data_IF_690890472352
#
_entry.id   IF_690890472352
#
_cell.length_a   1.000
_cell.length_b   1.000
_cell.length_c   1.000
_cell.angle_alpha   90.00
_cell.angle_beta   90.00
_cell.angle_gamma   90.00
#
_symmetry.space_group_name_H-M   'P 1'
#
loop_
_entity.id
_entity.type
_entity.pdbx_description
1 polymer ?
#
# COMPACT_ATOMS: atom_id res chain seq x y z
N UNK A 1 13.91 3.31 4.67
CA UNK A 1 13.74 2.67 6.06
C UNK A 1 13.01 2.87 6.40
N UNK A 2 11.63 2.14 6.71
CA UNK A 2 10.55 2.26 8.15
C UNK A 2 11.11 2.18 9.22
N UNK A 3 10.73 3.57 9.74
CA UNK A 3 11.54 3.99 11.14
C UNK A 3 10.48 3.34 11.95
N UNK A 4 10.95 3.20 13.25
CA UNK A 4 10.12 3.16 14.11
C UNK A 4 9.12 4.38 15.14
N UNK A 5 9.46 5.49 14.23
CA UNK A 5 8.58 6.46 14.41
C UNK A 5 7.02 6.28 14.16
N UNK A 6 6.24 4.86 13.24
CA UNK A 6 5.23 5.13 12.93
C UNK A 6 4.39 3.63 13.86
N UNK A 7 3.69 4.30 14.02
CA UNK A 7 2.71 3.46 15.55
C UNK A 7 1.70 2.59 14.56
N UNK A 8 1.43 2.40 12.90
CA UNK A 8 0.54 2.00 12.66
C UNK A 8 0.98 1.54 10.98
N UNK A 9 1.61 0.45 10.82
CA UNK A 9 1.96 0.47 9.09
C UNK A 9 0.71 -0.46 8.72
N UNK A 10 0.10 0.20 7.07
CA UNK A 10 -0.73 -0.70 6.39
C UNK A 10 -0.16 -1.21 4.93
N UNK A 11 0.74 -2.39 5.16
CA UNK A 11 1.11 -2.83 3.73
C UNK A 11 -0.03 -3.68 2.88
N UNK A 12 -0.07 -2.84 1.82
CA UNK A 12 -0.69 -3.49 0.56
C UNK A 12 0.12 -3.95 -0.35
N UNK A 13 -0.18 -5.27 -0.62
CA UNK A 13 0.69 -6.16 -1.26
C UNK A 13 0.00 -6.81 -2.34
N UNK A 14 0.54 -6.56 -3.80
CA UNK A 14 0.12 -6.91 -5.20
C UNK A 14 0.96 -7.79 -5.55
N UNK A 15 2.36 -8.14 -5.36
CA UNK A 15 3.09 -9.34 -5.48
C UNK A 15 3.63 -10.19 -4.88
N UNK A 16 4.03 -9.30 -3.45
CA UNK A 16 4.40 -10.13 -2.13
C UNK A 16 3.94 -10.78 -1.49
N UNK A 17 3.90 -12.10 -1.04
CA UNK A 17 2.89 -12.34 0.45
C UNK A 17 3.42 -11.84 1.47
N UNK A 18 2.40 -11.56 2.26
CA UNK A 18 2.59 -11.14 3.65
C UNK A 18 3.17 -11.90 4.51
N UNK A 19 3.41 -13.10 4.50
CA UNK A 19 4.49 -13.90 5.30
C UNK A 19 6.25 -13.42 4.87
N UNK A 20 6.81 -13.15 3.59
CA UNK A 20 7.56 -12.93 3.53
C UNK A 20 8.09 -11.60 4.29
N UNK A 21 7.27 -10.49 3.90
CA UNK A 21 7.38 -9.22 4.41
C UNK A 21 7.16 -9.34 6.18
N UNK A 22 6.49 -9.89 6.62
CA UNK A 22 6.71 -9.75 8.04
C UNK A 22 7.80 -10.79 8.67
N UNK A 23 7.79 -11.53 7.83
CA UNK A 23 9.46 -11.93 8.11
C UNK A 23 10.83 -10.89 7.96
N UNK A 24 10.34 -10.08 6.94
CA UNK A 24 11.43 -8.81 6.91
C UNK A 24 11.56 -7.98 8.15
N UNK A 25 9.93 -7.35 8.17
CA UNK A 25 9.42 -6.59 9.63
C UNK A 25 9.78 -7.36 10.70
N UNK A 26 10.13 -8.56 10.92
CA UNK A 26 10.79 -9.10 12.57
C UNK A 26 12.19 -8.96 12.47
N UNK A 27 13.04 -9.29 11.43
CA UNK A 27 14.58 -8.97 11.11
C UNK A 27 15.21 -7.39 11.20
N UNK A 28 13.91 -6.23 11.00
CA UNK A 28 13.98 -5.38 11.36
C UNK A 28 13.71 -4.62 12.92
N UNK A 29 13.17 -5.70 13.71
CA UNK A 29 12.96 -5.20 14.81
C UNK A 29 11.24 -4.48 14.86
N UNK A 30 10.43 -4.44 13.78
CA UNK A 30 9.44 -3.88 13.98
C UNK A 30 8.79 -5.24 14.55
N UNK A 31 7.35 -4.48 15.29
CA UNK A 31 7.23 -4.94 16.24
C UNK A 31 5.51 -6.05 15.59
N UNK A 32 5.26 -7.05 15.74
CA UNK A 32 4.26 -7.63 15.14
C UNK A 32 2.27 -6.51 14.70
N UNK A 33 2.75 -6.00 16.67
CA UNK A 33 1.64 -5.53 16.54
C UNK A 33 1.42 -4.24 15.91
N UNK A 34 2.41 -3.72 15.35
CA UNK A 34 2.15 -2.21 14.57
C UNK A 34 1.99 -2.30 13.02
N UNK A 35 1.94 -3.35 12.72
CA UNK A 35 1.10 -3.94 10.93
C UNK A 35 0.10 -4.63 10.56
N UNK A 36 -0.29 -4.09 9.80
CA UNK A 36 -1.34 -5.05 9.33
C UNK A 36 -1.29 -5.06 7.43
N UNK A 37 -1.33 -6.04 6.80
CA UNK A 37 -1.80 -6.60 5.40
C UNK A 37 -3.23 -6.63 4.65
N UNK A 38 -2.64 -6.06 3.43
CA UNK A 38 -3.62 -6.27 2.61
C UNK A 38 -3.30 -7.06 1.58
N UNK A 39 -3.75 -8.63 0.91
CA UNK A 39 -2.65 -9.22 0.54
C UNK A 39 -3.73 -9.91 -0.60
N UNK A 40 -2.87 -9.99 -1.52
CA UNK A 40 -3.65 -9.96 -3.18
C UNK A 40 -2.96 -11.51 -3.37
N UNK A 41 -2.22 -11.58 -2.97
CA UNK A 41 -1.74 -13.10 -2.63
C UNK A 41 -2.11 -14.37 -2.09
N UNK A 42 -2.31 -14.78 -2.83
CA UNK A 42 -3.23 -16.31 -1.58
C UNK A 42 -2.10 -17.18 -1.19
N UNK A 43 -1.94 -17.17 0.19
CA UNK A 43 -1.23 -18.10 1.08
C UNK A 43 -1.90 -19.11 2.14
N UNK A 44 -1.69 -20.16 2.19
CA UNK A 44 -1.94 -21.36 3.51
C UNK A 44 -1.50 -20.28 4.94
N UNK A 45 -0.44 -19.70 4.93
CA UNK A 45 0.23 -19.29 5.88
C UNK A 45 0.37 -18.17 6.50
N UNK A 46 -0.96 -17.15 6.18
CA UNK A 46 -0.75 -16.01 6.70
C UNK A 46 -1.03 -15.15 7.89
N UNK A 47 0.09 -14.02 8.36
CA UNK A 47 -0.15 -13.45 9.48
C UNK A 47 -1.44 -12.84 10.14
N UNK A 48 -1.47 -12.77 11.62
CA UNK A 48 -2.62 -12.71 12.17
C UNK A 48 -3.42 -11.41 11.66
N UNK A 49 -2.95 -10.27 11.23
CA UNK A 49 -3.79 -8.99 10.70
C UNK A 49 -3.19 -9.12 9.56
N UNK A 50 -3.33 -10.03 8.34
CA UNK A 50 -3.73 -10.54 6.97
C UNK A 50 -4.86 -9.80 6.69
N UNK A 51 -5.41 -9.17 5.83
CA UNK A 51 -7.19 -9.15 4.98
C UNK A 51 -6.45 -9.41 3.64
N UNK A 52 -7.40 -10.58 2.98
CA UNK A 52 -7.60 -10.88 1.71
C UNK A 52 -8.70 -10.00 0.93
N UNK A 53 -8.00 -9.68 -0.82
CA UNK A 53 -9.47 -8.95 -1.43
C UNK A 53 -8.93 -9.60 -2.71
N UNK A 54 -10.29 -10.30 -3.14
CA UNK A 54 -10.28 -11.25 -4.28
C UNK A 54 -9.37 -10.86 -5.46
N UNK A 55 -9.56 -9.40 -5.68
CA UNK A 55 -9.00 -9.30 -7.26
C UNK A 55 -8.51 -7.66 -6.68
N UNK A 56 -7.73 -7.65 -7.65
CA UNK A 56 -6.62 -6.35 -7.67
C UNK A 56 -7.72 -5.35 -9.11
N UNK A 57 -8.81 -5.68 -9.17
CA UNK A 57 -9.21 -4.43 -10.37
C UNK A 57 -10.87 -4.22 -9.33
N UNK A 58 -10.87 -4.58 -8.35
CA UNK A 58 -11.83 -4.26 -7.15
C UNK A 58 -11.00 -3.07 -6.02
N UNK A 59 -10.97 -2.15 -6.76
CA UNK A 59 -10.29 -0.62 -6.35
C UNK A 59 -11.33 0.03 -5.36
N UNK A 60 -12.42 -0.06 -5.29
CA UNK A 60 -13.32 0.15 -4.16
C UNK A 60 -13.81 -0.85 -3.08
N UNK A 61 -14.01 -1.90 -3.43
CA UNK A 61 -13.31 -2.73 -1.69
C UNK A 61 -12.44 -2.62 -1.14
N UNK A 62 -10.78 -2.00 -1.86
CA UNK A 62 -9.82 -1.95 -1.20
C UNK A 62 -9.93 -0.50 -0.81
N UNK A 63 -10.62 0.32 -1.10
CA UNK A 63 -10.58 1.83 -0.45
C UNK A 63 -11.68 1.52 0.92
N UNK A 64 -12.53 0.83 0.78
CA UNK A 64 -13.22 0.62 1.85
C UNK A 64 -12.96 -0.20 3.08
N UNK A 65 -12.03 -1.29 2.67
CA UNK A 65 -11.22 -1.93 3.42
C UNK A 65 -10.25 -0.96 3.87
N UNK A 66 -9.10 -0.22 2.96
CA UNK A 66 -8.20 0.33 3.99
C UNK A 66 -9.04 1.68 5.05
N UNK A 67 -10.04 2.22 4.26
CA UNK A 67 -10.64 2.89 5.56
C UNK A 67 -11.16 2.25 6.82
N UNK A 68 -11.58 1.40 6.94
CA UNK A 68 -12.03 -0.25 8.01
C UNK A 68 -11.09 -0.59 8.64
N UNK A 69 -9.46 -0.55 7.84
CA UNK A 69 -8.41 -0.77 9.04
C UNK A 69 -7.69 0.30 9.63
N UNK A 70 -7.40 1.09 8.89
CA UNK A 70 -6.71 2.59 9.41
C UNK A 70 -7.53 2.47 10.50
N UNK A 71 -8.67 2.91 10.48
CA UNK A 71 -9.47 3.37 12.09
C UNK A 71 -9.64 2.22 12.89
N UNK A 72 -9.39 1.28 12.46
CA UNK A 72 -9.23 0.07 13.60
C UNK A 72 -8.46 -0.23 14.37
N UNK A 73 -6.93 0.38 13.49
CA UNK A 73 -5.67 -0.17 13.82
C UNK A 73 -4.80 0.99 13.91
N UNK A 74 -5.79 2.31 14.15
CA UNK A 74 -4.74 3.66 13.94
C UNK A 74 -3.51 3.74 13.06
N UNK A 75 -3.80 3.22 12.11
CA UNK A 75 -2.65 3.43 10.75
C UNK A 75 -2.60 4.69 10.73
N UNK A 76 -1.12 4.88 10.69
CA UNK A 76 -0.45 6.57 10.36
C UNK A 76 0.59 6.58 8.89
N UNK A 77 1.12 5.17 8.65
CA UNK A 77 1.90 4.69 7.32
C UNK A 77 1.02 3.93 6.41
N UNK A 78 0.70 4.07 5.09
CA UNK A 78 0.42 3.04 4.06
C UNK A 78 1.42 3.20 3.14
N UNK A 79 1.83 1.91 2.96
CA UNK A 79 2.79 1.21 2.08
C UNK A 79 1.95 0.33 0.37
N UNK A 80 2.16 0.86 -0.62
CA UNK A 80 1.55 0.17 -1.79
C UNK A 80 2.81 -0.27 -2.64
N UNK A 81 3.27 -1.77 -2.29
CA UNK A 81 4.16 -1.92 -2.86
C UNK A 81 4.58 -2.05 -4.66
N UNK A 82 3.85 -2.41 -5.38
CA UNK A 82 3.50 -1.95 -6.32
C UNK A 82 2.40 -1.51 -7.34
N UNK A 83 2.59 -0.50 -7.44
CA UNK A 83 1.29 0.05 -8.53
C UNK A 83 0.96 -0.47 -9.77
N UNK A 84 2.29 -0.73 -10.55
CA UNK A 84 2.95 -0.77 -12.10
C UNK A 84 1.82 -2.84 -12.27
N UNK A 85 1.88 -3.17 -10.88
CA UNK A 85 0.75 -4.26 -11.28
C UNK A 85 -0.56 -3.82 -11.25
N UNK A 86 -1.08 -3.26 -10.54
CA UNK A 86 -2.53 -2.59 -10.30
C UNK A 86 -2.97 -2.21 -11.93
N UNK A 87 -2.50 -1.94 -12.43
CA UNK A 87 -2.61 -1.12 -14.45
C UNK A 87 -2.45 -1.89 -15.24
N UNK A 88 -2.10 -3.42 -15.16
CA UNK A 88 -2.37 -4.91 -15.71
C UNK A 88 -3.66 -5.02 -15.42
N UNK A 89 -4.81 -4.73 -14.62
CA UNK A 89 -6.36 -4.99 -14.11
C UNK A 89 -6.96 -4.14 -14.06
N UNK A 90 -6.22 -2.51 -14.43
CA UNK A 90 -6.79 -1.18 -14.85
C UNK A 90 -6.71 -0.37 -15.48
N UNK A 91 -7.24 0.25 -15.99
CA UNK A 91 -7.13 1.32 -16.49
C UNK A 91 -6.01 2.63 -15.99
N UNK A 92 -5.13 2.96 -16.51
CA UNK A 92 -4.36 4.20 -16.15
C UNK A 92 -5.18 4.91 -15.59
N UNK A 93 -5.84 5.85 -15.65
CA UNK A 93 -6.85 6.63 -15.47
C UNK A 93 -7.62 6.33 -14.31
N UNK A 94 -8.31 5.44 -14.19
CA UNK A 94 -8.55 4.66 -12.95
C UNK A 94 -7.96 4.28 -11.82
N UNK A 95 -6.30 4.20 -12.49
CA UNK A 95 -5.24 4.19 -10.94
C UNK A 95 -4.88 5.58 -10.72
N UNK A 96 -4.79 6.09 -11.14
CA UNK A 96 -4.70 7.62 -10.63
C UNK A 96 -5.50 8.26 -9.89
N UNK A 97 -6.92 7.97 -10.52
CA UNK A 97 -7.85 8.63 -9.31
C UNK A 97 -8.36 7.99 -7.98
N UNK A 98 -7.60 6.87 -7.87
CA UNK A 98 -7.89 6.27 -6.70
C UNK A 98 -6.77 6.36 -6.03
N UNK A 99 -5.37 6.30 -6.58
CA UNK A 99 -4.33 7.10 -5.59
C UNK A 99 -4.38 8.30 -5.39
N UNK A 100 -4.84 9.50 -6.09
CA UNK A 100 -5.30 11.03 -5.98
C UNK A 100 -5.98 10.84 -5.05
N UNK A 101 -7.40 10.16 -4.79
CA UNK A 101 -7.96 10.32 -3.75
C UNK A 101 -7.43 9.38 -2.26
N UNK A 102 -6.54 8.47 -2.36
CA UNK A 102 -5.96 7.82 -1.34
C UNK A 102 -5.18 9.17 -0.62
N UNK A 103 -4.59 9.87 -1.48
CA UNK A 103 -3.39 10.67 -0.85
C UNK A 103 -4.36 11.71 -0.37
N UNK A 104 -5.27 12.27 -1.02
CA UNK A 104 -6.27 13.01 -0.56
C UNK A 104 -6.40 12.95 0.95
N UNK A 105 -7.02 11.81 1.24
CA UNK A 105 -7.69 10.66 2.71
C UNK A 105 -7.07 10.49 3.43
N UNK A 106 -5.11 10.40 2.63
CA UNK A 106 -4.17 10.15 4.09
C UNK A 106 -3.74 11.68 4.61
N UNK A 107 -3.25 12.30 3.67
CA UNK A 107 -3.59 14.05 4.12
C UNK A 107 -3.78 14.62 5.04
N UNK A 108 -5.30 14.39 5.08
CA UNK A 108 -6.17 14.84 5.99
C UNK A 108 -6.07 14.18 7.25
N UNK A 109 -5.62 12.84 7.86
CA UNK A 109 -5.35 12.41 8.69
C UNK A 109 -3.61 12.55 8.89
N UNK A 110 -2.92 13.97 8.89
CA UNK A 110 -1.65 13.44 9.21
C UNK A 110 -1.08 12.33 8.90
N UNK A 111 -1.36 11.22 8.42
CA UNK A 111 -0.22 9.94 7.54
C UNK A 111 0.44 10.55 6.85
N UNK A 112 1.34 9.67 6.10
CA UNK A 112 2.00 9.04 5.10
C UNK A 112 1.62 8.09 4.67
N UNK A 113 1.79 8.05 2.93
CA UNK A 113 1.91 6.82 2.26
C UNK A 113 3.10 6.89 1.48
N UNK A 114 3.58 5.67 0.86
CA UNK A 114 4.77 5.54 0.05
C UNK A 114 3.77 4.39 -0.80
N UNK A 115 4.02 4.83 -2.35
CA UNK A 115 3.60 3.73 -3.19
C UNK A 115 4.80 3.91 -4.22
N UNK A 116 5.15 2.34 -4.74
CA UNK A 116 6.17 2.26 -5.10
C UNK A 116 5.80 1.90 -6.95
N UNK A 117 6.61 1.87 -7.71
CA UNK A 117 6.28 2.15 -9.23
C UNK A 117 7.33 1.50 -9.72
N UNK A 118 7.26 0.76 -10.94
CA UNK A 118 8.41 0.15 -11.94
C UNK A 118 8.81 1.37 -12.69
N UNK A 119 9.84 2.15 -12.88
CA UNK A 119 9.95 2.80 -13.89
C UNK A 119 9.98 3.12 -15.08
N UNK A 120 10.60 1.25 -15.29
CA UNK A 120 10.60 1.06 -16.83
C UNK A 120 9.08 0.90 -17.67
N UNK A 121 8.33 1.88 -18.53
CA UNK A 121 7.40 1.29 -18.82
C UNK A 121 6.24 1.99 -18.33
N UNK A 122 6.31 2.42 -17.03
CA UNK A 122 5.16 3.42 -16.41
C UNK A 122 6.11 4.53 -16.45
N UNK A 123 6.55 5.46 -17.46
CA UNK A 123 7.31 6.96 -17.19
C UNK A 123 6.39 8.08 -17.80
N UNK A 124 5.32 7.88 -18.14
CA UNK A 124 3.93 8.85 -17.98
C UNK A 124 3.16 8.49 -16.80
N UNK A 125 2.63 7.64 -16.41
CA UNK A 125 2.14 7.75 -14.73
C UNK A 125 2.95 8.02 -13.80
N UNK A 126 4.28 8.05 -13.75
CA UNK A 126 4.78 9.03 -12.84
C UNK A 126 5.40 10.56 -12.79
N UNK A 127 4.70 10.28 -14.43
CA UNK A 127 4.62 11.68 -14.22
C UNK A 127 3.22 12.10 -13.91
N UNK A 128 2.60 11.80 -14.31
CA UNK A 128 0.92 11.68 -14.39
C UNK A 128 0.87 12.26 -12.10
N UNK A 129 1.34 10.99 -11.85
CA UNK A 129 1.49 10.78 -10.43
C UNK A 129 2.21 11.94 -9.62
N UNK A 130 3.34 12.30 -10.21
CA UNK A 130 4.62 13.70 -9.69
C UNK A 130 3.41 14.51 -9.18
N UNK A 131 2.17 14.88 -10.03
CA UNK A 131 1.39 16.43 -10.08
C UNK A 131 0.68 16.07 -8.75
N UNK A 132 1.03 15.48 -8.10
CA UNK A 132 -0.11 15.62 -6.63
C UNK A 132 1.03 14.37 -5.61
N UNK A 133 1.94 13.70 -5.85
CA UNK A 133 3.02 13.20 -4.86
C UNK A 133 3.40 14.23 -3.80
N UNK A 134 3.91 14.39 -2.88
CA UNK A 134 4.54 15.58 -1.88
C UNK A 134 6.16 15.07 -2.35
N UNK A 135 6.40 13.72 -2.61
CA UNK A 135 7.87 13.55 -2.87
C UNK A 135 7.99 12.96 -3.78
N UNK A 136 9.26 12.61 -4.61
CA UNK A 136 9.33 11.57 -5.28
C UNK A 136 10.87 10.98 -5.27
N UNK A 137 11.53 9.54 -4.79
CA UNK A 137 12.71 9.44 -4.43
C UNK A 137 13.21 8.24 -5.79
N UNK A 138 13.86 8.04 -6.79
CA UNK A 138 14.48 6.97 -7.47
C UNK A 138 15.65 6.01 -6.36
N UNK A 139 15.32 4.67 -6.66
CA UNK A 139 16.02 4.06 -5.52
C UNK A 139 16.89 2.98 -6.46
#
# INVERSE_FOLDING_TARGET
AVSNEFKGILAILTHKSASTLASEFKKNNIDDSNYCFIDFVEEDNKPKKCFTIPCLSALTELALKIEKIKKAHKIDLIILDNVSTMIIYNDNVTILKFLHNMMIKTRKKSGKAIYSILKEGNEKLIADISLFADEIAEI
#
